data_IF_004719895827
#
_entry.id   IF_004719895827
#
_cell.length_a   1.000
_cell.length_b   1.000
_cell.length_c   1.000
_cell.angle_alpha   90.00
_cell.angle_beta   90.00
_cell.angle_gamma   90.00
#
_symmetry.space_group_name_H-M   'P 1'
#
loop_
_entity.id
_entity.type
_entity.pdbx_description
1 polymer ?
#
# COMPACT_ATOMS: atom_id res chain seq x y z
N UNK A 1 6.41 -4.10 23.59
CA UNK A 1 6.92 -5.16 22.61
C UNK A 1 5.18 -5.28 21.74
N UNK A 2 4.99 -5.99 21.06
CA UNK A 2 3.96 -6.06 19.75
C UNK A 2 3.67 -7.25 20.88
N UNK A 3 2.53 -7.43 21.65
CA UNK A 3 1.55 -8.30 22.11
C UNK A 3 1.46 -9.17 21.02
N UNK A 4 1.53 -10.78 21.50
CA UNK A 4 1.15 -11.96 20.93
C UNK A 4 1.81 -12.55 19.88
N UNK A 5 2.89 -11.76 19.36
CA UNK A 5 3.76 -12.74 18.07
C UNK A 5 4.35 -13.94 18.73
N UNK A 6 4.69 -14.83 17.22
CA UNK A 6 5.35 -16.09 17.57
C UNK A 6 7.02 -15.68 17.87
N UNK A 7 7.50 -16.74 18.28
CA UNK A 7 9.08 -16.20 18.20
C UNK A 7 9.22 -16.35 16.74
N UNK A 8 8.83 -17.30 15.96
CA UNK A 8 9.33 -17.00 13.87
C UNK A 8 8.98 -15.61 13.73
N UNK A 9 7.22 -15.04 13.85
CA UNK A 9 7.07 -13.78 13.31
C UNK A 9 7.91 -13.29 14.04
N UNK A 10 8.58 -12.99 15.49
CA UNK A 10 9.71 -12.09 15.88
C UNK A 10 11.14 -11.99 15.25
N UNK A 11 11.48 -13.55 15.03
CA UNK A 11 12.87 -13.67 14.66
C UNK A 11 12.60 -12.38 13.43
N UNK A 12 11.84 -13.63 12.35
CA UNK A 12 11.78 -12.46 10.94
C UNK A 12 11.59 -10.85 11.39
N UNK A 13 10.83 -10.39 12.25
CA UNK A 13 10.83 -8.82 11.74
C UNK A 13 12.13 -8.37 12.48
N UNK A 14 12.95 -9.39 13.15
CA UNK A 14 14.20 -8.47 13.37
C UNK A 14 14.82 -8.08 12.83
N UNK A 15 14.88 -9.04 11.45
CA UNK A 15 15.39 -8.96 10.25
C UNK A 15 15.29 -8.21 9.65
N UNK A 16 14.23 -7.59 9.44
CA UNK A 16 13.27 -6.76 8.23
C UNK A 16 13.96 -5.19 8.92
N UNK A 17 15.10 -4.74 9.40
CA UNK A 17 15.19 -3.43 10.44
C UNK A 17 15.23 -2.10 9.44
N UNK A 18 15.20 -2.66 8.17
CA UNK A 18 14.80 -1.15 7.44
C UNK A 18 13.67 -1.09 6.37
N UNK A 19 13.41 0.17 5.91
CA UNK A 19 12.01 0.02 4.70
C UNK A 19 12.33 -0.58 3.79
N UNK A 20 13.61 -0.38 3.25
CA UNK A 20 14.10 -1.47 1.78
C UNK A 20 13.79 -2.69 2.57
N UNK A 21 14.53 -3.80 3.28
CA UNK A 21 14.71 -5.17 3.66
C UNK A 21 13.05 -4.95 3.59
N UNK A 22 12.14 -4.76 4.64
CA UNK A 22 10.40 -4.56 4.51
C UNK A 22 10.03 -4.74 2.92
N UNK A 23 10.25 -3.80 2.39
CA UNK A 23 10.06 -3.97 0.42
C UNK A 23 10.70 -5.25 0.21
N UNK A 24 11.59 -5.54 -0.05
CA UNK A 24 12.63 -6.83 -0.28
C UNK A 24 11.53 -7.93 0.01
N UNK A 25 11.43 -8.26 1.22
CA UNK A 25 10.78 -9.13 1.96
C UNK A 25 9.27 -9.54 1.34
N UNK A 26 8.59 -7.99 0.97
CA UNK A 26 7.02 -7.99 0.40
C UNK A 26 7.11 -8.50 -0.84
N UNK A 27 8.16 -8.35 -1.51
CA UNK A 27 7.81 -8.42 -3.09
C UNK A 27 8.09 -9.88 -3.36
N UNK A 28 8.77 -10.53 -2.10
CA UNK A 28 9.12 -11.95 -2.27
C UNK A 28 7.01 -12.87 -2.02
N UNK A 29 6.38 -12.12 -1.41
CA UNK A 29 5.21 -12.56 -1.16
C UNK A 29 4.27 -12.52 -2.56
N UNK A 30 3.94 -13.68 -3.48
CA UNK A 30 2.56 -13.34 -3.87
C UNK A 30 1.76 -12.62 -4.06
N UNK A 31 1.30 -11.87 -4.97
CA UNK A 31 0.08 -11.18 -5.29
C UNK A 31 -1.52 -12.23 -4.85
N UNK A 32 -2.16 -11.97 -3.84
CA UNK A 32 -3.74 -12.43 -3.91
C UNK A 32 -4.11 -12.22 -4.59
N UNK A 33 -4.85 -13.48 -5.74
CA UNK A 33 -5.54 -13.40 -6.72
C UNK A 33 -7.28 -13.76 -6.05
N UNK A 34 -7.09 -13.32 -4.76
CA UNK A 34 -8.40 -14.04 -4.20
C UNK A 34 -9.15 -15.34 -4.79
N UNK A 35 -8.85 -16.31 -4.82
CA UNK A 35 -9.32 -17.41 -5.63
C UNK A 35 -10.59 -17.87 -4.98
N UNK A 36 -11.14 -17.55 -3.68
CA UNK A 36 -11.98 -18.17 -2.57
C UNK A 36 -12.60 -16.86 -2.25
N UNK A 37 -12.71 -15.68 -2.98
CA UNK A 37 -13.37 -14.54 -2.72
C UNK A 37 -12.43 -13.76 -2.25
N UNK A 38 -13.05 -12.24 -1.89
CA UNK A 38 -12.59 -10.95 -1.54
C UNK A 38 -11.96 -11.52 0.19
N UNK A 39 -10.79 -10.84 0.52
CA UNK A 39 -10.19 -10.96 1.72
C UNK A 39 -9.88 -9.94 1.88
N UNK A 40 -9.84 -9.78 3.59
CA UNK A 40 -8.41 -8.52 4.36
C UNK A 40 -7.87 -8.85 5.16
N UNK A 41 -7.04 -9.49 4.60
CA UNK A 41 -5.81 -10.57 5.63
C UNK A 41 -5.39 -9.64 6.80
N UNK A 42 -4.95 -10.34 7.93
CA UNK A 42 -4.01 -9.67 9.12
C UNK A 42 -2.71 -10.18 8.66
N UNK A 43 -2.01 -9.42 9.40
CA UNK A 43 -0.30 -9.36 9.01
C UNK A 43 -0.09 -11.09 9.38
N UNK A 44 -0.52 -11.96 10.53
CA UNK A 44 -0.46 -13.35 10.34
C UNK A 44 -1.34 -13.90 9.72
N UNK A 45 -1.99 -13.71 9.05
CA UNK A 45 -2.76 -14.44 8.00
C UNK A 45 -2.24 -14.30 6.50
N UNK A 46 -1.22 -12.98 6.55
CA UNK A 46 -0.10 -13.05 5.36
C UNK A 46 0.61 -13.86 5.60
N UNK A 47 1.43 -13.84 6.57
CA UNK A 47 2.42 -14.36 6.76
C UNK A 47 2.55 -16.16 6.71
N UNK A 48 1.64 -16.40 7.17
CA UNK A 48 0.69 -18.04 7.19
C UNK A 48 0.28 -18.23 5.78
N UNK A 49 -0.34 -17.20 5.10
CA UNK A 49 -0.84 -17.84 3.49
C UNK A 49 0.07 -17.61 2.45
N UNK A 50 1.10 -16.94 2.80
CA UNK A 50 1.90 -16.55 1.57
C UNK A 50 1.80 -16.03 0.54
N UNK A 51 0.43 -15.03 1.06
CA UNK A 51 -0.14 -14.02 -0.28
C UNK A 51 -1.13 -12.32 0.37
N UNK A 52 -0.35 -11.66 -0.58
CA UNK A 52 -1.12 -10.23 -0.26
C UNK A 52 -0.92 -9.54 -1.33
N UNK A 53 -2.34 -8.66 -1.27
CA UNK A 53 -2.78 -7.71 -2.38
C UNK A 53 -2.21 -6.29 -1.53
N UNK A 54 -2.77 -5.45 -1.93
CA UNK A 54 -2.45 -4.15 -1.98
C UNK A 54 -2.57 -3.18 -0.32
N UNK A 55 -3.82 -3.41 0.14
CA UNK A 55 -4.31 -3.16 1.46
C UNK A 55 -3.60 -4.46 2.45
N UNK A 56 -3.42 -5.29 2.35
CA UNK A 56 -3.01 -6.54 3.35
C UNK A 56 -1.36 -5.87 3.83
N UNK A 57 -0.80 -6.29 2.05
CA UNK A 57 0.64 -5.77 2.38
C UNK A 57 1.22 -4.41 2.73
N UNK A 58 0.81 -3.38 2.59
CA UNK A 58 0.78 -2.27 3.67
C UNK A 58 0.47 -2.36 5.12
N UNK A 59 -0.60 -3.05 5.56
CA UNK A 59 -0.98 -3.36 6.68
C UNK A 59 0.16 -4.46 7.75
N UNK A 60 0.73 -5.29 6.93
CA UNK A 60 1.85 -6.20 7.27
C UNK A 60 3.24 -5.10 7.39
N UNK A 61 3.54 -4.88 6.09
CA UNK A 61 4.20 -3.84 6.19
C UNK A 61 4.44 -2.64 7.48
N UNK A 62 3.23 -1.79 7.94
CA UNK A 62 2.81 -1.04 8.75
C UNK A 62 3.30 -1.49 10.30
N UNK A 63 2.86 -3.05 9.94
CA UNK A 63 3.33 -3.59 11.73
C UNK A 63 4.91 -3.72 11.91
N UNK A 64 5.30 -3.93 10.66
CA UNK A 64 6.85 -4.47 10.86
C UNK A 64 7.68 -3.12 10.85
N UNK A 65 7.01 -1.85 10.49
CA UNK A 65 7.42 -0.86 10.71
C UNK A 65 7.45 -0.17 11.91
N UNK A 66 6.58 -0.53 12.96
CA UNK A 66 5.96 -0.25 14.66
C UNK A 66 6.91 -1.33 14.86
N UNK A 67 7.38 -2.53 14.73
CA UNK A 67 8.28 -3.50 15.63
C UNK A 67 9.64 -2.43 15.47
N UNK A 68 9.89 -1.66 14.80
CA UNK A 68 11.32 -1.10 14.38
C UNK A 68 11.09 0.04 15.45
N UNK A 69 9.75 0.67 15.74
CA UNK A 69 9.80 2.03 16.47
C UNK A 69 8.87 2.69 15.68
N UNK A 70 8.84 2.72 14.45
CA UNK A 70 8.25 3.73 13.34
C UNK A 70 6.38 4.02 13.89
N UNK A 71 5.58 4.65 13.83
CA UNK A 71 4.22 4.77 13.77
C UNK A 71 3.93 3.69 12.40
N UNK A 72 2.72 2.90 12.83
CA UNK A 72 2.17 2.27 11.68
C UNK A 72 1.24 2.96 10.73
N UNK A 73 1.42 3.73 9.79
CA UNK A 73 1.02 4.82 9.37
C UNK A 73 0.77 4.39 7.54
N UNK A 74 -0.60 4.32 6.96
CA UNK A 74 -1.27 3.94 5.99
C UNK A 74 -1.59 5.48 5.29
N UNK A 75 -1.83 5.10 3.96
CA UNK A 75 -2.02 6.21 2.95
C UNK A 75 -2.71 5.77 2.35
N UNK A 76 -4.33 5.66 1.97
CA UNK A 76 -4.87 5.68 0.82
C UNK A 76 -5.03 6.54 -0.32
N UNK A 77 -5.09 5.89 -1.63
CA UNK A 77 -5.17 6.30 -2.93
C UNK A 77 -6.38 6.18 -3.46
N UNK A 78 -6.84 7.03 -4.27
CA UNK A 78 -8.51 6.90 -4.82
C UNK A 78 -8.47 7.49 -6.09
N UNK A 79 -8.44 6.56 -6.73
CA UNK A 79 -8.62 6.79 -8.51
C UNK A 79 -9.75 7.07 -8.76
N UNK A 80 -10.24 6.91 -10.27
CA UNK A 80 -11.65 7.09 -10.96
C UNK A 80 -12.48 5.85 -10.79
N UNK A 81 -13.87 5.73 -10.58
CA UNK A 81 -14.48 4.70 -10.32
C UNK A 81 -14.41 3.10 -11.51
N UNK A 82 -13.24 3.56 -12.31
CA UNK A 82 -13.19 2.68 -13.61
C UNK A 82 -12.13 1.90 -13.18
N UNK A 83 -11.78 2.04 -12.06
CA UNK A 83 -10.16 1.59 -11.89
C UNK A 83 -9.99 1.52 -10.55
N UNK A 84 -8.52 0.97 -10.09
CA UNK A 84 -8.47 0.10 -8.58
C UNK A 84 -7.44 1.22 -7.60
N UNK A 85 -8.35 1.18 -6.36
CA UNK A 85 -7.54 2.31 -4.98
C UNK A 85 -6.19 1.49 -5.01
N UNK A 86 -5.45 2.07 -3.66
CA UNK A 86 -4.47 1.76 -3.74
C UNK A 86 -4.25 2.09 -2.38
N UNK A 87 -3.39 1.11 -1.68
CA UNK A 87 -3.09 1.36 -0.09
C UNK A 87 -1.52 0.85 -0.11
N UNK A 88 -1.02 2.29 1.09
CA UNK A 88 0.63 2.15 1.06
C UNK A 88 0.64 1.90 2.37
N UNK A 89 1.97 1.64 2.87
CA UNK A 89 2.05 1.65 4.35
C UNK A 89 3.72 2.87 4.29
N UNK A 90 3.55 4.47 5.01
CA UNK A 90 4.50 5.87 4.43
C UNK A 90 5.08 5.47 6.05
N UNK A 91 6.37 6.20 5.76
CA UNK A 91 7.92 6.03 6.92
C UNK A 91 8.27 7.36 6.30
N UNK A 92 8.63 7.98 7.73
CA UNK A 92 9.71 8.91 7.39
C UNK A 92 11.07 8.44 7.97
N UNK A 93 12.28 8.81 7.56
CA UNK A 93 13.20 9.07 7.78
C UNK A 93 13.94 10.50 7.22
N UNK A 94 15.16 11.24 8.07
CA UNK A 94 15.97 12.46 7.97
C UNK A 94 14.57 13.76 7.15
N UNK A 95 13.47 13.41 7.99
CA UNK A 95 12.58 14.78 7.89
C UNK A 95 11.69 14.76 6.39
N UNK A 96 11.56 13.14 5.92
CA UNK A 96 11.25 13.12 4.63
C UNK A 96 10.75 11.87 4.58
N UNK A 97 9.44 11.31 3.75
CA UNK A 97 8.46 10.73 3.48
C UNK A 97 9.07 9.69 2.62
N UNK A 98 8.84 8.05 2.87
CA UNK A 98 8.73 7.32 1.98
C UNK A 98 7.53 6.23 1.79
N UNK A 99 7.53 5.21 0.68
CA UNK A 99 6.76 4.62 1.13
C UNK A 99 6.93 3.12 0.25
N UNK A 100 6.18 1.86 1.34
CA UNK A 100 6.11 0.44 1.14
C UNK A 100 4.90 0.07 0.66
N UNK A 101 4.91 -0.50 -0.58
CA UNK A 101 3.87 -1.25 -1.36
C UNK A 101 3.66 -2.29 -2.00
N UNK A 102 2.81 -2.85 -2.05
CA UNK A 102 2.46 -4.13 -2.52
C UNK A 102 1.78 -3.94 -4.03
N UNK A 103 1.94 -4.81 -4.92
CA UNK A 103 1.45 -4.34 -6.57
C UNK A 103 1.51 -5.86 -6.99
N UNK A 104 0.88 -6.05 -8.27
CA UNK A 104 1.31 -6.74 -9.26
C UNK A 104 1.78 -6.31 -10.48
N UNK A 105 1.93 -4.69 -10.74
CA UNK A 105 1.99 -4.13 -11.33
C UNK A 105 3.74 -4.24 -11.82
N UNK A 106 3.47 -3.78 -13.06
CA UNK A 106 5.61 -3.06 -12.85
C UNK A 106 6.00 -1.80 -12.16
N UNK A 107 4.71 -1.08 -11.87
CA UNK A 107 4.97 0.75 -10.82
C UNK A 107 4.31 0.28 -10.01
N UNK A 108 4.11 1.48 -9.27
CA UNK A 108 3.39 1.79 -7.81
C UNK A 108 4.34 0.82 -6.84
N UNK A 109 5.22 0.99 -6.50
CA UNK A 109 6.59 0.24 -6.17
C UNK A 109 7.04 0.91 -4.52
N UNK A 110 8.13 0.90 -4.39
CA UNK A 110 8.75 1.25 -3.43
C UNK A 110 8.83 2.81 -3.59
N UNK A 111 8.76 3.64 -2.37
CA UNK A 111 9.42 5.22 -3.21
C UNK A 111 10.50 5.53 -1.84
N UNK A 112 11.46 5.86 -2.33
CA UNK A 112 12.52 6.63 -1.28
C UNK A 112 12.25 7.67 -0.52
N UNK A 113 12.55 7.71 0.81
CA UNK A 113 12.10 8.91 1.55
C UNK A 113 12.88 10.30 1.42
N UNK A 114 12.74 10.82 0.48
CA UNK A 114 13.17 11.85 -0.14
C UNK A 114 11.88 12.78 -0.36
N UNK A 115 10.58 12.62 -0.43
CA UNK A 115 9.58 13.74 -0.33
C UNK A 115 9.22 14.41 0.53
N UNK A 116 9.01 15.83 0.91
CA UNK A 116 8.84 16.60 2.08
C UNK A 116 7.49 16.54 2.57
N UNK A 117 6.36 16.14 2.01
CA UNK A 117 5.12 16.56 1.78
C UNK A 117 4.41 14.93 1.30
N UNK A 118 3.01 14.43 2.48
CA UNK A 118 2.53 12.79 1.90
C UNK A 118 1.77 13.51 0.62
N UNK A 119 1.64 14.37 -0.21
CA UNK A 119 1.35 15.14 -1.30
C UNK A 119 2.21 15.10 -2.11
N UNK A 120 3.34 15.77 -2.59
CA UNK A 120 4.69 15.10 -2.95
C UNK A 120 4.68 13.78 -3.29
N UNK A 121 4.82 13.03 -2.07
CA UNK A 121 4.86 11.02 -2.23
C UNK A 121 3.77 10.55 -3.15
N UNK A 122 2.96 11.27 -3.02
CA UNK A 122 1.54 10.68 -3.55
C UNK A 122 1.30 11.05 -5.50
N UNK A 123 2.20 12.24 -5.48
CA UNK A 123 2.56 12.99 -6.93
C UNK A 123 3.81 11.96 -7.93
N UNK A 124 4.46 11.46 -7.13
CA UNK A 124 5.52 11.00 -7.56
C UNK A 124 4.95 9.23 -7.90
N UNK A 125 3.49 9.16 -7.63
CA UNK A 125 2.73 8.09 -8.59
C UNK A 125 2.08 8.47 -9.26
N UNK A 126 1.56 9.22 -9.28
CA UNK A 126 0.51 10.00 -10.68
C UNK A 126 0.97 9.76 -11.82
N UNK A 127 1.64 9.75 -12.36
CA UNK A 127 1.91 9.40 -13.92
C UNK A 127 1.95 7.69 -14.14
N UNK A 128 2.33 7.12 -12.70
CA UNK A 128 1.74 5.74 -12.92
C UNK A 128 0.71 4.71 -13.13
N UNK A 129 -0.73 5.72 -12.72
CA UNK A 129 -1.52 5.46 -12.61
C UNK A 129 -2.63 6.04 -13.88
N UNK A 130 -2.61 4.94 -14.56
CA UNK A 130 -3.34 4.87 -15.51
C UNK A 130 -4.59 3.65 -16.36
N UNK A 131 -5.42 3.82 -17.22
CA UNK A 131 -6.15 2.24 -17.56
C UNK A 131 -4.77 2.09 -18.73
N UNK A 132 -4.39 0.68 -18.94
CA UNK A 132 -3.87 0.22 -19.73
C UNK A 132 -4.56 0.17 -21.54
N UNK A 133 -5.73 0.23 -21.23
CA UNK A 133 -7.18 -0.19 -22.02
C UNK A 133 -6.69 1.11 -23.53
N UNK A 134 -6.86 2.37 -22.96
CA UNK A 134 -7.34 3.93 -23.22
C UNK A 134 -6.18 4.89 -22.65
N UNK A 135 -4.90 4.38 -21.90
CA UNK A 135 -3.99 5.47 -20.71
C UNK A 135 -4.79 6.88 -20.70
N UNK A 136 -6.45 6.85 -19.81
CA UNK A 136 -6.51 7.61 -19.07
C UNK A 136 -6.15 7.81 -17.85
N UNK A 137 -5.51 8.85 -17.34
CA UNK A 137 -4.95 8.58 -15.67
C UNK A 137 -6.16 8.80 -14.94
N UNK A 138 -6.22 7.91 -13.41
CA UNK A 138 -6.72 7.62 -12.80
C UNK A 138 -6.89 8.08 -11.40
N UNK A 139 -5.77 8.58 -11.27
CA UNK A 139 -5.57 9.10 -9.72
C UNK A 139 -6.44 10.24 -9.81
N UNK A 140 -6.98 10.32 -8.39
CA UNK A 140 -7.87 11.44 -7.99
C UNK A 140 -7.50 12.17 -6.70
N UNK A 141 -7.50 11.40 -5.20
CA UNK A 141 -7.57 11.81 -3.86
C UNK A 141 -6.95 11.10 -3.97
N UNK A 142 -6.28 11.55 -2.02
CA UNK A 142 -5.66 10.58 -1.46
C UNK A 142 -5.75 11.02 0.64
N UNK A 143 -5.95 9.78 1.25
CA UNK A 143 -6.06 10.35 2.68
C UNK A 143 -4.74 10.80 3.03
N UNK A 144 -5.12 11.32 4.61
CA UNK A 144 -3.98 11.87 5.24
C UNK A 144 -3.35 10.61 6.18
N UNK A 145 -2.21 10.61 6.61
CA UNK A 145 -1.32 9.08 6.96
C UNK A 145 -2.09 9.09 8.26
N UNK A 146 -2.94 7.51 8.08
CA UNK A 146 -3.71 6.90 9.48
C UNK A 146 -2.98 6.36 10.27
N UNK A 147 -2.93 6.36 11.14
CA UNK A 147 -2.06 5.32 12.53
C UNK A 147 -3.07 4.18 12.54
N UNK A 148 -2.17 3.11 12.85
CA UNK A 148 -3.19 1.95 13.20
C UNK A 148 -3.32 1.59 14.40
N UNK A 149 -2.56 2.39 15.27
CA UNK A 149 -2.57 2.33 16.52
C UNK A 149 -4.19 2.53 16.72
N UNK A 150 -5.52 3.19 16.36
CA UNK A 150 -6.32 3.28 16.40
C UNK A 150 -7.14 1.80 16.71
N UNK A 151 -6.83 0.71 16.40
CA UNK A 151 -7.46 -0.30 16.03
C UNK A 151 -6.40 -1.25 17.46
N UNK A 152 -5.68 -0.88 17.83
CA UNK A 152 -4.53 -2.07 18.87
C UNK A 152 -5.36 -2.53 19.65
N UNK A 153 -7.10 -2.04 20.33
CA UNK A 153 -8.03 -2.86 21.27
C UNK A 153 -7.94 -4.28 20.36
N UNK A 154 -8.09 -4.03 19.28
CA UNK A 154 -9.14 -5.17 18.43
C UNK A 154 -8.27 -6.33 17.76
N UNK A 155 -6.63 -6.01 18.05
CA UNK A 155 -5.87 -7.13 18.06
C UNK A 155 -5.20 -7.01 16.23
N UNK A 156 -5.45 -6.05 15.82
CA UNK A 156 -5.39 -6.30 14.46
C UNK A 156 -3.71 -6.92 13.89
N UNK A 157 -2.87 -7.21 14.84
CA UNK A 157 -1.55 -7.47 13.97
C UNK A 157 -1.62 -9.30 14.49
N UNK A 158 -2.66 -9.60 15.43
CA UNK A 158 -2.43 -11.20 15.41
C UNK A 158 -3.62 -11.53 14.99
N UNK A 159 -4.38 -11.31 14.49
CA UNK A 159 -5.52 -11.56 14.49
C UNK A 159 -6.20 -13.13 13.63
N UNK A 160 -6.37 -13.79 13.84
CA UNK A 160 -6.96 -15.11 13.02
C UNK A 160 -8.31 -15.09 12.38
N UNK A 161 -8.53 -13.85 12.00
CA UNK A 161 -9.87 -13.19 11.12
C UNK A 161 -9.62 -12.16 10.06
N UNK A 162 -10.19 -12.04 9.20
CA UNK A 162 -10.03 -10.84 8.48
C UNK A 162 -9.85 -9.43 9.13
N UNK A 163 -9.94 -8.46 8.70
CA UNK A 163 -9.77 -7.25 9.35
C UNK A 163 -10.39 -6.20 8.72
N UNK A 164 -11.81 -6.06 8.15
CA UNK A 164 -12.31 -5.87 7.21
C UNK A 164 -12.95 -3.82 7.90
N UNK A 165 -12.92 -3.88 9.02
CA UNK A 165 -13.18 -2.96 9.36
C UNK A 165 -11.61 -1.85 9.54
N UNK A 166 -10.41 -2.00 8.96
CA UNK A 166 -9.36 -1.26 8.48
C UNK A 166 -9.69 -0.92 7.55
N UNK A 167 -10.12 -2.14 6.31
CA UNK A 167 -10.15 -1.00 4.59
C UNK A 167 -11.61 0.29 4.72
N UNK A 168 -12.63 -0.64 5.68
CA UNK A 168 -13.94 0.32 6.14
C UNK A 168 -13.73 1.66 6.46
N UNK A 169 -12.38 2.09 7.47
CA UNK A 169 -12.31 2.84 7.95
C UNK A 169 -11.02 4.36 7.08
N UNK A 170 -10.59 3.01 6.38
CA UNK A 170 -9.35 3.75 5.10
C UNK A 170 -10.65 4.70 4.20
N UNK A 171 -11.16 3.61 3.61
CA UNK A 171 -12.54 4.25 2.57
C UNK A 171 -13.37 5.12 2.92
N UNK A 172 -13.96 5.03 4.40
CA UNK A 172 -14.75 6.20 4.87
C UNK A 172 -13.41 7.27 5.53
N UNK A 173 -12.16 7.70 5.45
CA UNK A 173 -11.49 9.04 5.61
C UNK A 173 -11.61 9.82 4.78
N UNK A 174 -11.46 10.95 5.38
CA UNK A 174 -11.17 12.07 4.39
C UNK A 174 -10.57 12.51 3.71
N UNK A 175 -10.45 11.85 2.07
CA UNK A 175 -9.61 12.34 1.33
C UNK A 175 -9.59 13.66 0.37
N UNK A 176 -7.91 14.46 0.20
CA UNK A 176 -7.51 15.37 -0.45
C UNK A 176 -7.59 15.21 -1.99
N UNK A 177 -8.26 16.06 -2.77
CA UNK A 177 -7.98 15.69 -4.18
C UNK A 177 -6.87 16.91 -4.70
N UNK A 178 -5.92 15.95 -5.67
CA UNK A 178 -4.46 16.11 -6.19
C UNK A 178 -4.98 17.23 -7.16
N UNK A 179 -5.76 17.00 -7.63
CA UNK A 179 -6.17 17.91 -8.83
C UNK A 179 -7.34 18.65 -8.83
N UNK A 180 -7.65 19.78 -9.23
CA UNK A 180 -8.61 21.09 -9.85
C UNK A 180 -9.33 19.88 -11.13
N UNK A 181 -10.64 20.92 -10.85
CA UNK A 181 -11.71 20.04 -12.19
C UNK A 181 -10.55 20.92 -13.29
N UNK A 182 -10.25 21.55 -14.07
CA UNK A 182 -9.48 22.33 -15.07
C UNK A 182 -8.31 21.49 -15.27
N UNK A 183 -7.59 20.90 -14.47
CA UNK A 183 -6.27 20.20 -15.01
C UNK A 183 -6.99 18.46 -14.96
N UNK A 184 -7.99 17.77 -14.65
CA UNK A 184 -8.37 16.66 -14.92
C UNK A 184 -8.67 16.89 -16.55
N UNK A 185 -9.36 17.52 -17.10
CA UNK A 185 -9.81 17.91 -18.60
C UNK A 185 -8.89 18.24 -19.60
N UNK A 186 -7.54 18.49 -18.84
CA UNK A 186 -6.20 18.80 -19.77
C UNK A 186 -5.76 17.79 -19.70
N UNK A 187 -5.57 16.46 -18.79
CA UNK A 187 -5.03 15.66 -19.09
C UNK A 187 -4.37 14.76 -19.97
N UNK A 188 -3.29 14.74 -20.47
CA UNK A 188 -2.74 13.86 -21.97
C UNK A 188 -2.95 12.36 -21.82
N UNK A 189 -3.50 11.30 -22.35
CA UNK A 189 -3.28 9.71 -22.15
C UNK A 189 -2.25 9.58 -22.25
N UNK A 190 -1.55 8.23 -21.09
CA UNK A 190 -0.26 7.60 -21.40
C UNK A 190 -0.12 7.24 -22.91
N UNK A 191 0.92 7.49 -23.10
CA UNK A 191 1.31 6.65 -24.78
C UNK A 191 1.29 5.31 -24.77
N UNK A 192 1.53 4.64 -25.35
CA UNK A 192 1.56 3.20 -26.03
C UNK A 192 2.88 2.64 -25.06
N UNK A 193 3.72 3.33 -24.94
CA UNK A 193 5.13 2.66 -24.32
C UNK A 193 5.04 2.70 -23.15
N UNK A 194 3.82 3.57 -21.95
CA UNK A 194 3.38 3.56 -21.12
C UNK A 194 2.48 2.01 -20.66
N UNK A 195 2.08 2.37 -21.65
CA UNK A 195 0.70 1.44 -21.51
C UNK A 195 1.52 -0.33 -21.94
N UNK A 196 2.26 -0.39 -22.53
CA UNK A 196 3.10 -1.47 -22.66
C UNK A 196 3.84 -1.90 -21.34
N UNK A 197 3.89 -1.30 -20.82
CA UNK A 197 5.17 -1.48 -19.07
C UNK A 197 3.82 -1.20 -18.31
N UNK A 198 3.31 -0.71 -18.37
CA UNK A 198 1.95 -0.48 -17.36
C UNK A 198 1.18 -2.21 -17.65
N UNK A 199 1.34 -2.87 -18.42
CA UNK A 199 0.64 -4.65 -18.91
C UNK A 199 1.35 -5.16 -18.19
N UNK A 200 2.79 -5.46 -17.68
CA UNK A 200 3.22 -5.84 -17.52
C UNK A 200 3.33 -6.44 -16.34
N UNK A 201 2.89 -7.62 -15.63
CA UNK A 201 2.93 -8.28 -13.97
C UNK A 201 3.89 -9.24 -13.60
N UNK A 202 4.25 -9.31 -12.54
CA UNK A 202 4.75 -9.58 -11.69
C UNK A 202 4.43 -11.18 -11.38
N UNK A 203 3.27 -11.41 -11.23
CA UNK A 203 2.72 -12.46 -10.64
C UNK A 203 1.64 -13.00 -11.71
N UNK A 204 1.57 -14.59 -12.44
CA UNK A 204 0.07 -15.03 -13.29
C UNK A 204 -0.42 -15.71 -12.48
N UNK A 205 -2.17 -15.46 -12.86
CA UNK A 205 -2.93 -16.11 -12.02
C UNK A 205 -2.67 -17.53 -12.24
#
# INVERSE_FOLDING_TARGET
>A
MIDGLTEEEYTLFRGLNTPQKIQDFLDTIPTNFEPEGDTCLSPRLVLRQNRAHCIEGAILAALILRFHGHKPLLVDLETTEDDFDHVIAVFQQHGHWGAISKTNHAVLRYREPVYKSIHELVMSFFHEYFQNENGVKTLRRFSKPINLKIFDQRGWMTAETEIWYIAEHLAGAPHSSLLSRKQIKTLRPATDVERRLGSIVEWEK
#
